data_IF_025984913991
#
_entry.id   IF_025984913991
#
_cell.length_a   1.000
_cell.length_b   1.000
_cell.length_c   1.000
_cell.angle_alpha   90.00
_cell.angle_beta   90.00
_cell.angle_gamma   90.00
#
_symmetry.space_group_name_H-M   'P 1'
#
loop_
_entity.id
_entity.type
_entity.pdbx_description
1 polymer ?
#
# COMPACT_ATOMS: atom_id res chain seq x y z
N UNK A 1 -18.16 -9.10 -44.36
CA UNK A 1 -19.08 -7.96 -43.80
C UNK A 1 -17.99 -8.23 -42.10
N UNK A 2 -17.38 -7.34 -42.33
CA UNK A 2 -16.47 -7.33 -41.28
C UNK A 2 -17.03 -6.45 -40.26
N UNK A 3 -18.05 -6.90 -39.58
CA UNK A 3 -17.95 -5.85 -38.10
C UNK A 3 -16.61 -5.26 -37.42
N UNK A 4 -16.73 -3.92 -37.09
CA UNK A 4 -15.71 -3.22 -36.82
C UNK A 4 -16.52 -3.12 -35.24
N UNK A 5 -15.99 -4.05 -34.19
CA UNK A 5 -16.09 -3.44 -32.93
C UNK A 5 -15.87 -1.95 -32.71
N UNK A 6 -16.20 -1.33 -32.43
CA UNK A 6 -15.82 0.17 -31.44
C UNK A 6 -16.13 -0.10 -30.37
N UNK A 7 -14.03 -0.08 -29.72
CA UNK A 7 -13.67 -0.29 -28.93
C UNK A 7 -14.29 1.35 -28.16
N UNK A 8 -15.51 1.18 -27.05
CA UNK A 8 -16.06 2.26 -26.80
C UNK A 8 -14.95 2.37 -25.57
N UNK A 9 -14.49 3.47 -25.18
CA UNK A 9 -13.46 4.29 -24.85
C UNK A 9 -14.32 4.06 -23.47
N UNK A 10 -13.89 3.17 -22.21
CA UNK A 10 -14.54 3.32 -20.43
C UNK A 10 -14.47 4.97 -20.02
N UNK A 11 -15.78 5.09 -20.46
CA UNK A 11 -15.66 6.78 -19.41
C UNK A 11 -15.35 6.69 -18.35
N UNK A 12 -14.86 7.60 -17.83
CA UNK A 12 -14.27 7.65 -16.40
C UNK A 12 -15.44 7.53 -15.59
N UNK A 13 -15.29 6.23 -14.87
CA UNK A 13 -16.45 6.43 -13.70
C UNK A 13 -16.41 7.23 -12.51
N UNK A 14 -15.61 8.30 -12.55
CA UNK A 14 -15.21 8.78 -11.59
C UNK A 14 -15.54 10.21 -11.57
N UNK A 15 -15.86 10.76 -10.42
CA UNK A 15 -16.59 12.71 -10.99
C UNK A 15 -15.33 13.19 -11.22
N UNK A 16 -14.65 12.77 -10.22
CA UNK A 16 -12.86 13.77 -10.85
C UNK A 16 -12.12 13.27 -10.80
N UNK A 17 -10.97 13.76 -11.15
CA UNK A 17 -9.16 13.07 -11.86
C UNK A 17 -9.10 12.36 -10.14
N UNK A 18 -8.59 11.41 -10.23
CA UNK A 18 -7.52 10.30 -9.69
C UNK A 18 -6.16 10.49 -9.43
N UNK A 19 -5.66 10.88 -8.31
CA UNK A 19 -4.39 11.34 -8.46
C UNK A 19 -3.64 9.72 -7.22
N UNK A 20 -2.19 8.84 -7.56
CA UNK A 20 -2.33 8.29 -6.68
C UNK A 20 -0.82 8.86 -5.99
N UNK A 21 -0.94 9.22 -4.61
CA UNK A 21 0.58 9.57 -4.32
C UNK A 21 1.23 8.63 -3.92
N UNK A 22 1.95 8.34 -4.52
CA UNK A 22 2.81 7.02 -4.76
C UNK A 22 4.31 6.94 -5.42
N UNK A 23 5.09 6.32 -4.92
CA UNK A 23 6.03 5.87 -5.79
C UNK A 23 6.26 4.44 -6.10
N UNK A 24 5.60 3.57 -5.24
CA UNK A 24 5.40 2.11 -5.09
C UNK A 24 4.92 1.47 -6.49
N UNK A 25 5.69 0.69 -7.20
CA UNK A 25 5.49 -0.15 -8.48
C UNK A 25 3.92 -0.78 -7.90
N UNK A 26 3.72 -1.20 -7.03
CA UNK A 26 3.03 -2.11 -6.39
C UNK A 26 1.79 -1.72 -6.53
N UNK A 27 1.60 -0.78 -6.03
CA UNK A 27 0.17 -0.18 -5.89
C UNK A 27 -0.51 0.34 -7.08
N UNK A 28 0.87 1.12 -7.78
CA UNK A 28 0.33 1.40 -9.62
C UNK A 28 -0.01 0.32 -9.88
N UNK A 29 0.48 -1.24 -9.59
CA UNK A 29 0.05 -2.66 -10.37
C UNK A 29 -1.34 -2.66 -9.79
N UNK A 30 -1.77 -2.55 -8.51
CA UNK A 30 -2.65 -2.94 -7.69
C UNK A 30 -4.23 -1.50 -8.48
N UNK A 31 -3.69 -0.90 -8.45
CA UNK A 31 -5.11 0.55 -9.12
C UNK A 31 -4.80 0.65 -10.50
N UNK A 32 -3.96 0.36 -11.13
CA UNK A 32 -4.39 -0.16 -12.55
C UNK A 32 -5.33 -1.40 -13.28
N UNK A 33 -5.07 -2.48 -12.39
CA UNK A 33 -6.17 -3.53 -12.71
C UNK A 33 -7.64 -3.28 -12.25
N UNK A 34 -7.37 -2.27 -11.72
CA UNK A 34 -9.08 -1.85 -11.86
C UNK A 34 -9.41 -0.97 -13.29
N UNK A 35 -8.84 -0.72 -14.10
CA UNK A 35 -9.07 -0.21 -15.18
C UNK A 35 -9.58 1.40 -15.12
N UNK A 36 -8.76 1.67 -13.99
CA UNK A 36 -9.34 3.52 -14.08
C UNK A 36 -8.10 4.41 -14.37
N UNK A 37 -8.24 5.41 -15.39
CA UNK A 37 -7.34 6.13 -15.35
C UNK A 37 -6.96 6.94 -13.77
N UNK A 38 -5.73 6.91 -13.51
CA UNK A 38 -5.29 7.98 -12.49
C UNK A 38 -3.71 8.07 -13.03
N UNK A 39 -3.27 9.47 -12.33
CA UNK A 39 -2.22 10.05 -12.37
C UNK A 39 -0.94 9.69 -11.64
N UNK A 40 0.00 9.67 -11.35
CA UNK A 40 0.98 8.98 -10.11
C UNK A 40 2.00 10.23 -10.03
N UNK A 41 2.05 10.93 -8.63
CA UNK A 41 2.83 11.89 -8.09
C UNK A 41 3.62 10.95 -6.69
N UNK A 42 4.50 11.30 -6.92
CA UNK A 42 5.33 11.43 -5.99
C UNK A 42 5.49 12.13 -4.56
N UNK A 43 5.19 11.44 -3.57
CA UNK A 43 4.62 12.77 -1.94
C UNK A 43 5.97 13.08 -1.81
N UNK A 44 6.17 14.17 -1.73
CA UNK A 44 8.09 14.35 -0.94
C UNK A 44 7.52 14.86 0.92
N UNK A 45 7.53 13.77 1.24
CA UNK A 45 7.40 13.54 2.51
C UNK A 45 8.64 13.05 3.61
N UNK A 46 9.34 14.01 4.30
CA UNK A 46 10.19 12.64 5.37
C UNK A 46 9.62 12.09 6.40
N UNK A 47 9.49 10.95 5.90
CA UNK A 47 9.04 9.94 6.64
C UNK A 47 9.76 10.37 8.42
N UNK A 48 11.00 10.09 8.39
CA UNK A 48 12.08 10.20 9.59
C UNK A 48 11.78 11.09 10.69
N UNK A 49 10.99 12.07 9.86
CA UNK A 49 10.78 13.54 11.00
C UNK A 49 9.58 13.32 11.67
N UNK A 50 9.20 11.99 11.72
CA UNK A 50 8.17 11.71 12.66
C UNK A 50 8.45 11.13 13.52
N UNK A 51 7.95 11.77 15.08
CA UNK A 51 7.93 10.92 16.28
C UNK A 51 6.94 9.73 16.34
N UNK A 52 6.70 8.14 15.68
CA UNK A 52 5.56 7.41 15.91
C UNK A 52 5.76 6.52 16.59
N UNK A 53 7.06 6.62 17.32
CA UNK A 53 7.07 5.06 18.51
C UNK A 53 6.14 5.09 19.59
N UNK A 54 5.28 6.14 19.88
CA UNK A 54 4.21 6.56 20.98
C UNK A 54 2.44 5.74 20.16
N UNK A 55 2.44 5.59 18.90
CA UNK A 55 1.19 5.37 17.96
C UNK A 55 1.11 3.95 17.60
N UNK A 56 -0.16 3.35 17.75
CA UNK A 56 -0.57 1.93 17.60
C UNK A 56 0.42 1.77 16.01
N UNK A 57 0.54 0.62 15.67
CA UNK A 57 0.62 0.45 14.34
C UNK A 57 -0.33 0.95 13.27
N UNK A 58 -1.89 0.37 13.75
CA UNK A 58 -2.68 1.08 12.40
C UNK A 58 -2.92 2.17 12.76
N UNK A 59 -2.62 3.56 13.70
CA UNK A 59 -2.57 4.88 13.19
C UNK A 59 -1.29 5.56 12.74
N UNK A 60 -0.29 4.35 13.02
CA UNK A 60 1.53 4.74 12.40
C UNK A 60 1.14 4.83 10.62
N UNK A 61 0.30 3.69 10.23
CA UNK A 61 0.36 3.37 8.59
C UNK A 61 -0.66 4.87 8.27
N UNK A 62 -2.50 4.73 9.09
CA UNK A 62 -3.14 6.33 9.12
C UNK A 62 -2.22 7.42 8.43
N UNK A 63 -1.45 7.78 9.91
CA UNK A 63 -0.70 8.76 9.94
C UNK A 63 -0.22 9.23 8.26
N UNK A 64 1.21 8.29 8.42
CA UNK A 64 1.48 8.57 7.61
C UNK A 64 1.22 8.53 5.76
N UNK A 65 -0.12 7.45 5.57
CA UNK A 65 -1.24 7.47 4.36
C UNK A 65 -1.56 9.23 4.05
N UNK A 66 -2.14 9.71 5.30
CA UNK A 66 -2.67 11.21 5.23
C UNK A 66 -1.49 11.79 5.09
N UNK A 67 -0.45 11.86 5.67
CA UNK A 67 0.66 12.73 5.00
C UNK A 67 1.29 12.78 3.54
N UNK A 68 1.43 11.79 3.49
CA UNK A 68 1.48 11.33 1.37
C UNK A 68 0.52 11.89 0.85
N UNK A 69 -0.96 11.85 1.17
CA UNK A 69 -2.22 11.90 0.37
C UNK A 69 -2.32 13.45 0.95
N UNK A 70 -2.32 13.93 1.64
CA UNK A 70 -2.37 15.35 2.20
C UNK A 70 -1.16 16.30 1.26
N UNK A 71 0.48 15.83 1.00
CA UNK A 71 1.46 16.85 0.72
C UNK A 71 0.80 17.03 -0.60
N UNK A 72 0.34 15.94 -1.82
CA UNK A 72 -0.05 16.18 -3.12
C UNK A 72 -1.27 16.86 -3.52
N UNK A 73 -2.36 16.00 -2.06
CA UNK A 73 -3.39 17.08 -2.23
C UNK A 73 -3.19 19.12 -2.30
N UNK A 74 -2.59 19.39 -1.51
CA UNK A 74 -2.28 21.19 -1.27
C UNK A 74 -2.05 21.38 -2.67
N UNK A 75 -1.65 20.61 -3.99
CA UNK A 75 -1.77 21.36 -5.10
C UNK A 75 -2.46 20.54 -6.16
N UNK A 76 -3.23 19.87 -6.02
CA UNK A 76 -4.05 19.14 -6.52
C UNK A 76 -6.02 18.63 -5.72
N UNK A 77 -6.25 19.74 -5.58
CA UNK A 77 -7.37 20.39 -4.69
C UNK A 77 -8.81 19.80 -5.45
N UNK A 78 -8.85 19.84 -6.94
CA UNK A 78 -9.72 19.55 -7.60
C UNK A 78 -9.70 17.77 -8.06
N UNK A 79 -8.78 16.58 -7.62
CA UNK A 79 -8.70 15.36 -7.47
C UNK A 79 -9.14 14.78 -6.22
N UNK A 80 -9.28 13.99 -6.63
CA UNK A 80 -9.33 12.40 -5.28
C UNK A 80 -7.91 11.77 -5.71
N UNK A 81 -7.21 12.11 -4.11
CA UNK A 81 -5.91 12.03 -4.31
C UNK A 81 -5.74 10.97 -3.29
N UNK A 82 -5.14 9.48 -3.69
CA UNK A 82 -5.13 8.10 -2.55
C UNK A 82 -3.42 8.21 -2.29
N UNK A 83 -3.62 8.52 -1.49
CA UNK A 83 -2.33 8.02 -0.53
C UNK A 83 -1.97 6.65 0.77
N UNK A 84 -0.67 5.85 0.42
CA UNK A 84 -1.10 4.44 0.97
C UNK A 84 0.32 4.47 2.08
N UNK A 85 0.05 3.68 3.09
CA UNK A 85 1.39 3.10 3.80
C UNK A 85 1.45 2.02 4.04
N UNK A 86 2.43 1.31 4.47
CA UNK A 86 2.39 -0.42 5.02
C UNK A 86 3.88 -0.54 5.58
N UNK A 87 3.46 -1.56 6.93
CA UNK A 87 4.76 -1.89 7.55
C UNK A 87 4.35 -3.05 8.09
N UNK A 88 5.50 -3.63 8.35
CA UNK A 88 5.34 -5.24 9.03
C UNK A 88 5.61 -4.75 10.67
N UNK A 89 4.91 -5.62 11.24
CA UNK A 89 5.06 -5.96 12.52
C UNK A 89 5.43 -6.82 13.57
N UNK A 90 6.54 -7.15 14.33
CA UNK A 90 6.93 -8.44 14.91
C UNK A 90 6.67 -8.33 16.16
N UNK A 91 6.24 -8.84 17.38
CA UNK A 91 5.59 -8.51 18.74
C UNK A 91 6.28 -6.90 18.97
N UNK A 92 5.44 -5.86 18.52
CA UNK A 92 5.33 -4.82 18.48
C UNK A 92 6.29 -3.86 17.87
N UNK A 93 7.65 -4.57 17.70
CA UNK A 93 8.45 -3.95 16.56
C UNK A 93 8.15 -3.65 14.95
N UNK A 94 8.45 -2.84 15.04
CA UNK A 94 8.18 -2.17 13.53
C UNK A 94 9.52 -2.10 12.61
N UNK A 95 9.42 -2.95 11.67
CA UNK A 95 10.40 -3.40 10.38
C UNK A 95 9.71 -2.82 8.94
N UNK A 96 11.06 -1.51 9.08
CA UNK A 96 10.99 -0.97 7.64
C UNK A 96 11.27 -1.58 6.63
N UNK A 97 11.75 -0.94 5.56
CA UNK A 97 13.00 -1.52 4.87
C UNK A 97 13.63 -1.31 5.09
N UNK A 98 15.02 -2.56 4.59
CA UNK A 98 16.03 -2.91 5.02
C UNK A 98 17.27 -1.75 4.60
N UNK A 99 17.78 -1.09 5.47
CA UNK A 99 19.11 -0.39 5.00
C UNK A 99 20.55 -1.24 4.52
N UNK A 100 20.57 -2.06 4.63
CA UNK A 100 21.51 -2.98 4.03
C UNK A 100 21.25 -4.19 3.85
N UNK A 101 22.15 -5.31 3.46
CA UNK A 101 21.91 -6.90 3.04
C UNK A 101 21.91 -7.77 4.28
N UNK A 102 22.95 -6.90 5.37
CA UNK A 102 22.93 -7.09 6.83
C UNK A 102 21.62 -6.95 7.46
N UNK A 103 21.25 -5.89 7.24
CA UNK A 103 19.66 -5.58 7.72
C UNK A 103 18.52 -6.26 7.17
N UNK A 104 18.24 -6.98 5.93
CA UNK A 104 17.93 -7.84 5.31
C UNK A 104 17.57 -9.14 5.76
N UNK A 105 18.93 -9.82 6.13
CA UNK A 105 18.96 -10.76 6.37
C UNK A 105 18.78 -10.91 7.94
N UNK A 106 19.11 -9.89 9.02
CA UNK A 106 18.51 -9.77 10.52
C UNK A 106 16.79 -9.71 10.25
N UNK A 107 15.89 -8.66 9.48
CA UNK A 107 14.68 -8.93 9.55
C UNK A 107 14.41 -9.99 8.56
N UNK A 108 14.81 -10.54 8.08
CA UNK A 108 14.06 -12.17 7.33
C UNK A 108 14.01 -13.14 8.39
N UNK A 109 15.67 -13.27 9.12
CA UNK A 109 15.90 -14.24 9.69
C UNK A 109 15.03 -13.80 11.44
N UNK A 110 14.29 -13.02 11.99
CA UNK A 110 13.31 -12.85 12.90
C UNK A 110 11.60 -13.08 12.28
N UNK A 111 12.00 -12.99 10.87
CA UNK A 111 10.49 -13.15 10.50
C UNK A 111 10.02 -14.98 10.26
N UNK A 112 11.13 -15.61 9.72
CA UNK A 112 10.80 -16.87 9.45
C UNK A 112 10.69 -17.91 10.32
N UNK A 113 9.83 -18.82 10.47
CA UNK A 113 9.05 -19.81 11.01
C UNK A 113 8.15 -19.08 12.03
N UNK A 114 7.76 -17.55 11.79
CA UNK A 114 6.70 -16.76 12.49
C UNK A 114 5.88 -16.40 12.42
N UNK A 115 4.68 -15.98 13.07
CA UNK A 115 3.32 -15.01 12.24
C UNK A 115 3.84 -13.84 12.92
N UNK A 116 3.68 -12.41 11.77
CA UNK A 116 3.72 -11.61 12.13
C UNK A 116 3.06 -10.48 11.53
N UNK A 117 2.35 -9.37 11.59
CA UNK A 117 1.13 -8.81 10.82
C UNK A 117 1.80 -7.18 10.18
N UNK A 118 1.01 -7.21 9.51
CA UNK A 118 1.35 -6.56 8.22
C UNK A 118 0.02 -5.49 8.07
N UNK A 119 0.24 -3.85 8.13
CA UNK A 119 -0.48 -3.82 8.41
C UNK A 119 -0.54 -2.55 7.36
N UNK A 120 -1.37 -1.58 6.50
CA UNK A 120 -1.56 -0.67 5.61
C UNK A 120 -2.79 -0.12 5.73
N UNK A 121 -2.24 1.19 5.46
CA UNK A 121 -3.37 2.57 5.64
C UNK A 121 -3.59 3.02 4.50
N UNK A 122 -4.67 3.83 4.29
CA UNK A 122 -4.71 4.33 2.88
C UNK A 122 -5.97 5.52 3.41
N UNK A 123 -5.59 6.54 3.02
CA UNK A 123 -5.98 7.82 3.04
C UNK A 123 -6.44 8.57 1.47
N UNK A 124 -8.04 8.86 1.32
CA UNK A 124 -8.55 9.74 0.21
C UNK A 124 -8.78 10.90 0.74
N UNK A 125 -8.63 11.67 -0.47
CA UNK A 125 -8.78 13.25 0.16
C UNK A 125 -9.78 13.44 -0.91
N UNK A 126 -10.70 14.18 -0.75
CA UNK A 126 -11.86 14.81 -1.80
C UNK A 126 -11.88 15.77 -2.31
N UNK A 127 -11.79 16.48 -3.24
CA UNK A 127 -12.39 17.80 -3.99
C UNK A 127 -12.81 18.88 -2.97
N UNK A 128 -12.36 19.80 -2.68
CA UNK A 128 -13.30 20.56 -1.91
C UNK A 128 -14.66 21.42 -1.97
N UNK A 129 -14.59 20.86 -3.82
CA UNK A 129 -15.87 21.40 -4.17
C UNK A 129 -17.35 20.69 -3.31
N UNK A 130 -17.00 20.03 -2.51
CA UNK A 130 -18.10 19.05 -2.26
C UNK A 130 -18.59 19.18 -0.82
N UNK A 131 -18.91 20.24 -0.08
CA UNK A 131 -19.02 20.40 1.07
C UNK A 131 -20.02 19.27 2.17
N UNK A 132 -20.55 18.73 1.42
CA UNK A 132 -21.58 17.83 2.23
C UNK A 132 -21.02 16.39 2.57
N UNK A 133 -19.24 16.10 2.37
CA UNK A 133 -18.41 15.59 2.53
C UNK A 133 -17.62 15.50 3.18
N UNK A 134 -17.00 14.19 3.92
CA UNK A 134 -15.80 14.81 4.93
C UNK A 134 -14.66 15.05 3.79
N UNK A 135 -13.67 15.57 3.98
CA UNK A 135 -12.65 16.68 2.95
C UNK A 135 -11.60 15.30 3.14
N UNK A 136 -11.69 13.80 3.80
CA UNK A 136 -10.85 12.65 3.34
C UNK A 136 -11.61 11.79 4.54
N UNK A 137 -11.68 10.49 3.88
CA UNK A 137 -11.58 9.62 4.62
C UNK A 137 -10.36 8.36 4.93
N UNK A 138 -9.87 7.90 6.00
CA UNK A 138 -8.90 7.27 6.23
C UNK A 138 -9.34 6.13 6.89
N UNK A 139 -8.62 5.01 7.47
CA UNK A 139 -8.17 3.70 7.60
C UNK A 139 -7.43 2.64 6.95
N UNK A 140 -7.33 2.07 8.12
CA UNK A 140 -6.28 0.81 8.12
C UNK A 140 -6.78 -0.66 8.16
N UNK A 141 -6.09 -1.56 7.29
CA UNK A 141 -5.89 -2.84 7.69
C UNK A 141 -5.18 -3.16 8.02
N UNK A 142 -5.19 -4.41 9.14
CA UNK A 142 -4.21 -5.93 9.28
C UNK A 142 -4.57 -7.16 8.90
N UNK A 143 -2.92 -7.43 8.25
CA UNK A 143 -3.30 -8.94 7.88
C UNK A 143 -2.27 -9.69 8.76
N UNK A 144 -2.56 -10.83 9.10
CA UNK A 144 -1.42 -12.01 9.23
C UNK A 144 -0.66 -12.88 8.48
N UNK A 145 0.95 -12.65 8.66
CA UNK A 145 1.13 -13.09 7.81
C UNK A 145 2.27 -15.01 8.56
N UNK A 146 2.28 -15.70 7.74
CA UNK A 146 2.81 -16.71 8.43
C UNK A 146 3.29 -17.27 7.44
N UNK A 147 4.90 -16.84 7.54
CA UNK A 147 6.31 -17.18 7.49
C UNK A 147 6.42 -18.72 7.56
N UNK A 148 7.24 -19.39 6.66
CA UNK A 148 7.84 -21.35 6.87
C UNK A 148 9.19 -20.65 7.55
N UNK A 149 9.61 -21.88 7.68
CA UNK A 149 11.21 -21.72 8.35
C UNK A 149 12.37 -21.56 7.13
N UNK A 150 13.19 -20.83 7.67
CA UNK A 150 14.62 -20.66 6.50
C UNK A 150 15.05 -21.19 6.62
N UNK A 151 16.00 -21.81 5.93
CA UNK A 151 17.82 -21.55 6.61
C UNK A 151 18.43 -20.19 6.08
N UNK A 152 19.53 -20.46 6.80
CA UNK A 152 20.33 -18.97 6.43
C UNK A 152 20.73 -19.06 4.97
N UNK A 153 21.44 -20.15 4.30
CA UNK A 153 21.66 -20.43 3.06
C UNK A 153 20.04 -19.95 1.80
N UNK A 154 18.89 -20.17 2.48
CA UNK A 154 17.43 -19.48 1.48
C UNK A 154 17.57 -17.91 2.10
N UNK A 155 17.97 -17.68 2.90
CA UNK A 155 17.97 -16.28 3.19
C UNK A 155 18.68 -15.37 2.28
N UNK A 156 20.02 -15.73 2.22
CA UNK A 156 21.12 -14.96 1.26
C UNK A 156 20.63 -15.27 -0.19
N UNK A 157 20.52 -15.87 -0.25
CA UNK A 157 19.85 -16.97 -1.94
C UNK A 157 18.68 -15.82 -1.74
N UNK A 158 17.58 -15.49 -1.27
CA UNK A 158 16.38 -14.55 -1.56
C UNK A 158 17.15 -12.95 -1.53
N UNK A 159 18.28 -12.57 -0.41
CA UNK A 159 18.54 -11.55 -0.66
C UNK A 159 19.34 -11.38 -2.06
N UNK A 160 19.56 -12.32 -2.10
CA UNK A 160 21.33 -12.23 -3.66
C UNK A 160 20.03 -11.79 -4.85
N UNK A 161 18.50 -11.96 -5.13
CA UNK A 161 17.96 -11.64 -5.78
C UNK A 161 17.52 -10.16 -5.68
N UNK A 162 17.89 -9.17 -5.00
CA UNK A 162 17.65 -7.73 -4.30
C UNK A 162 16.39 -7.69 -4.57
N UNK A 163 15.18 -8.46 -4.65
CA UNK A 163 13.95 -8.38 -4.17
C UNK A 163 13.44 -7.54 -2.91
N UNK A 164 14.49 -8.27 -1.90
CA UNK A 164 14.04 -7.25 -0.79
C UNK A 164 14.18 -6.19 -0.53
N UNK A 165 14.98 -5.54 -0.65
CA UNK A 165 15.87 -4.08 -0.45
C UNK A 165 15.03 -3.14 -0.92
N UNK A 166 13.65 -3.11 -0.89
CA UNK A 166 13.07 -1.84 -1.48
C UNK A 166 11.15 -2.22 -0.44
N UNK A 167 11.21 -3.58 0.04
CA UNK A 167 10.43 -3.77 0.79
C UNK A 167 9.84 -3.43 2.69
N UNK A 168 9.27 -3.21 3.16
CA UNK A 168 8.73 -3.14 4.99
C UNK A 168 9.17 -4.90 4.92
N UNK A 169 9.80 -5.14 6.51
CA UNK A 169 9.96 -6.53 6.77
C UNK A 169 10.70 -7.49 5.47
N UNK A 170 11.69 -6.74 4.59
CA UNK A 170 12.49 -7.10 3.35
C UNK A 170 11.87 -8.93 2.81
N UNK A 171 10.89 -8.85 2.43
CA UNK A 171 10.18 -9.66 1.56
C UNK A 171 8.77 -9.50 1.30
N UNK A 172 8.69 -9.92 -0.12
CA UNK A 172 7.28 -9.64 -0.81
C UNK A 172 6.14 -10.70 -0.83
N UNK A 173 5.08 -10.57 -0.81
CA UNK A 173 4.05 -11.75 -1.04
C UNK A 173 4.23 -11.86 -2.74
N UNK A 174 4.57 -11.23 -3.74
CA UNK A 174 4.45 -11.27 -4.90
C UNK A 174 6.28 -11.52 -5.26
N UNK A 175 6.34 -12.48 -6.42
CA UNK A 175 7.60 -12.64 -6.81
C UNK A 175 8.33 -13.84 -5.93
N UNK A 176 9.96 -13.49 -5.83
CA UNK A 176 10.44 -15.00 -5.54
C UNK A 176 10.12 -15.15 -4.01
N UNK A 177 9.71 -14.05 -2.73
CA UNK A 177 9.14 -14.24 -1.88
C UNK A 177 8.09 -14.76 -1.87
N UNK A 178 7.13 -15.05 -2.83
CA UNK A 178 5.79 -15.97 -2.49
C UNK A 178 6.06 -17.16 -1.92
N UNK A 179 7.23 -17.65 -2.58
CA UNK A 179 7.53 -19.17 -1.85
C UNK A 179 8.13 -19.16 -0.13
N UNK A 180 8.25 -17.95 0.33
CA UNK A 180 8.18 -17.92 1.70
C UNK A 180 7.13 -17.96 2.71
N UNK A 181 6.08 -17.54 2.01
CA UNK A 181 5.10 -17.21 2.96
C UNK A 181 4.16 -18.92 2.93
N UNK A 182 3.83 -19.50 3.95
CA UNK A 182 2.97 -20.27 4.18
C UNK A 182 1.70 -20.09 4.23
N UNK A 183 0.77 -18.96 4.70
CA UNK A 183 -0.67 -18.84 4.65
C UNK A 183 -0.55 -17.39 5.19
N UNK A 184 -2.04 -16.57 4.76
CA UNK A 184 -2.09 -15.40 5.71
C UNK A 184 -3.40 -15.75 6.00
N UNK A 185 -3.89 -14.51 7.05
CA UNK A 185 -5.20 -14.37 7.78
C UNK A 185 -5.63 -13.29 7.47
N UNK A 186 -6.35 -12.67 6.36
CA UNK A 186 -6.51 -11.43 6.29
C UNK A 186 -6.81 -10.51 4.54
N UNK A 187 -6.27 -10.16 4.27
CA UNK A 187 -6.42 -9.58 2.66
C UNK A 187 -5.04 -9.04 2.55
N UNK A 188 -5.24 -10.07 0.71
CA UNK A 188 -3.91 -10.75 0.15
C UNK A 188 -3.54 -8.88 -0.04
N UNK A 189 -4.21 -7.96 -0.58
CA UNK A 189 -3.97 -7.07 -1.36
C UNK A 189 -3.17 -5.76 -0.16
N UNK A 190 -3.65 -6.37 0.60
CA UNK A 190 -2.83 -5.39 2.25
C UNK A 190 -1.53 -6.08 2.21
N UNK A 191 -1.27 -7.51 2.12
CA UNK A 191 -0.04 -7.25 2.23
C UNK A 191 0.74 -7.33 0.87
N UNK A 192 -0.37 -6.89 -0.12
CA UNK A 192 0.98 -6.36 -1.11
C UNK A 192 1.09 -4.72 -1.34
N UNK A 193 0.23 -4.15 -0.53
CA UNK A 193 0.58 -2.88 -0.39
C UNK A 193 -0.66 -1.61 -0.14
N UNK A 194 -1.47 -2.19 -0.43
CA UNK A 194 -2.83 -1.29 -0.88
C UNK A 194 -4.57 -2.53 -0.84
N UNK A 195 -5.28 -2.51 -0.16
CA UNK A 195 -6.60 -3.07 0.20
C UNK A 195 -7.25 -2.49 -1.11
N UNK A 196 -7.59 -3.16 -1.98
CA UNK A 196 -8.25 -2.57 -2.45
C UNK A 196 -9.80 -2.78 -2.33
N UNK A 197 -10.63 -3.44 -1.42
CA UNK A 197 -11.33 -3.44 -0.52
C UNK A 197 -11.84 -2.11 0.29
N UNK A 198 -10.73 -1.68 1.09
CA UNK A 198 -10.70 -0.97 1.61
C UNK A 198 -10.43 0.45 0.76
N UNK A 199 -10.03 0.45 -0.07
CA UNK A 199 -10.11 1.98 -0.64
C UNK A 199 -11.60 1.76 -1.81
N UNK A 200 -12.45 0.98 -1.88
CA UNK A 200 -13.64 1.35 -2.15
C UNK A 200 -14.53 1.72 -0.98
N UNK A 201 -14.26 0.91 0.13
CA UNK A 201 -15.24 1.62 1.21
C UNK A 201 -14.98 2.48 2.00
N UNK A 202 -13.58 3.30 1.39
CA UNK A 202 -13.29 5.18 1.13
C UNK A 202 -14.03 5.69 0.58
N UNK A 203 -13.92 5.28 -0.65
CA UNK A 203 -14.66 6.00 -1.72
C UNK A 203 -16.26 6.16 -1.22
N UNK A 204 -16.62 4.94 -0.99
CA UNK A 204 -18.39 4.80 -0.60
C UNK A 204 -18.59 6.06 0.44
N UNK A 205 -17.43 6.32 1.81
CA UNK A 205 -17.93 7.22 2.78
C UNK A 205 -17.78 8.47 2.28
N UNK A 206 -16.77 8.81 0.60
CA UNK A 206 -16.65 9.85 0.46
C UNK A 206 -17.88 10.45 -0.68
N UNK A 207 -18.96 9.34 -0.85
CA UNK A 207 -19.88 9.69 -2.03
C UNK A 207 -19.35 9.06 -3.63
N UNK A 208 -18.27 8.57 -3.71
CA UNK A 208 -17.92 8.21 -4.80
C UNK A 208 -17.65 6.76 -5.22
N UNK A 209 -18.27 6.62 -5.83
CA UNK A 209 -17.90 4.71 -6.53
C UNK A 209 -16.42 4.60 -7.43
N UNK A 210 -15.61 3.54 -6.89
CA UNK A 210 -14.32 3.57 -6.82
C UNK A 210 -14.50 2.45 -8.71
N UNK A 211 -15.28 1.67 -8.63
CA UNK A 211 -15.80 0.22 -9.04
C UNK A 211 -17.19 0.05 -9.09
N UNK A 212 -17.91 -0.53 -8.12
CA UNK A 212 -18.98 -0.86 -8.22
C UNK A 212 -20.27 0.07 -7.77
#
# INVERSE_FOLDING_TARGET
>A
MIETETNTTAQSRLSHRLVLASSSPRRRELLGSLDLDFEIIKPDVDEEAFSLDHLLPADVVKFLSRAKAQEVFKHHTDALVIGSDTIVVLNGEVFGKPKSKEDAFRMLNALQGTMHEVYSGITVFHPQDRPDFPPFASDALCTKVYMRPLTAEEIHTYIATGEPMDKAGAYAIQGYGSTLIERIDGCYFNVVGMSLYLLERLFEQLGEKLVL
#
